data_IF_447140579539
#
_entry.id   IF_447140579539
#
_cell.length_a   1.000
_cell.length_b   1.000
_cell.length_c   1.000
_cell.angle_alpha   90.00
_cell.angle_beta   90.00
_cell.angle_gamma   90.00
#
_symmetry.space_group_name_H-M   'P 1'
#
loop_
_entity.id
_entity.type
_entity.pdbx_description
1 polymer ?
#
# COMPACT_ATOMS: atom_id res chain seq x y z
N UNK A 1 16.44 -1.15 19.65
CA UNK A 1 15.26 -0.54 20.27
C UNK A 1 15.78 1.40 19.80
N UNK A 2 16.71 1.62 19.73
CA UNK A 2 16.94 3.20 18.77
C UNK A 2 16.54 3.29 17.28
N UNK A 3 16.67 2.21 16.48
CA UNK A 3 16.39 2.20 15.47
C UNK A 3 14.55 2.34 15.78
N UNK A 4 14.27 1.78 16.06
CA UNK A 4 12.91 2.08 16.26
C UNK A 4 12.24 3.64 16.84
N UNK A 5 12.94 4.11 17.44
CA UNK A 5 12.72 5.70 17.11
C UNK A 5 13.03 6.82 16.26
N UNK A 6 14.20 6.11 15.53
CA UNK A 6 14.09 6.68 14.01
C UNK A 6 13.56 6.40 13.05
N UNK A 7 12.56 5.37 13.15
CA UNK A 7 11.77 5.13 12.45
C UNK A 7 10.06 5.85 13.04
N UNK A 8 10.06 5.94 13.86
CA UNK A 8 8.27 6.79 14.47
C UNK A 8 8.88 8.46 14.41
N UNK A 9 10.55 8.87 14.15
CA UNK A 9 10.27 10.54 13.92
C UNK A 9 10.44 10.47 12.57
N UNK A 10 10.71 9.36 11.50
CA UNK A 10 10.85 9.65 10.00
C UNK A 10 9.90 10.27 9.36
N UNK A 11 8.43 10.40 10.04
CA UNK A 11 7.35 10.38 9.24
C UNK A 11 6.67 12.52 9.31
N UNK A 12 6.31 12.82 8.97
CA UNK A 12 5.41 13.61 8.56
C UNK A 12 4.47 14.09 9.98
N UNK A 13 5.20 13.78 10.62
CA UNK A 13 4.53 13.72 12.26
C UNK A 13 4.17 14.76 12.94
N UNK A 14 5.65 15.66 12.71
CA UNK A 14 5.50 17.30 13.32
C UNK A 14 4.32 18.26 12.66
N UNK A 15 4.06 17.82 11.64
CA UNK A 15 3.14 18.85 11.40
C UNK A 15 1.36 18.38 11.46
N UNK A 16 1.28 16.78 11.91
CA UNK A 16 -0.06 16.84 12.37
C UNK A 16 -0.04 17.23 13.84
N UNK A 17 1.14 16.85 14.61
CA UNK A 17 1.13 17.09 16.18
C UNK A 17 0.55 18.81 16.48
N UNK A 18 0.45 19.78 15.27
CA UNK A 18 0.88 21.03 15.90
C UNK A 18 -0.67 22.01 14.84
N UNK A 19 -1.22 21.17 14.07
CA UNK A 19 -2.30 21.65 12.58
C UNK A 19 -3.54 21.27 13.06
N UNK A 20 -3.97 20.01 13.56
CA UNK A 20 -4.95 19.44 13.63
C UNK A 20 -5.84 19.42 15.67
N UNK A 21 -6.87 19.79 15.57
CA UNK A 21 -7.68 19.51 16.67
C UNK A 21 -6.95 18.35 17.50
N UNK A 22 -6.61 18.27 18.47
CA UNK A 22 -6.61 16.28 18.79
C UNK A 22 -7.22 15.83 19.22
N UNK A 23 -7.44 14.22 18.22
CA UNK A 23 -8.98 13.65 18.34
C UNK A 23 -8.90 13.32 19.38
N UNK A 24 -9.94 13.58 20.29
CA UNK A 24 -10.31 13.12 21.26
C UNK A 24 -10.07 11.33 21.46
N UNK A 25 -9.42 11.01 22.24
CA UNK A 25 -9.00 9.59 22.63
C UNK A 25 -9.88 8.88 23.13
N UNK A 26 -10.73 8.10 22.98
CA UNK A 26 -11.96 7.20 23.19
C UNK A 26 -11.86 6.48 24.89
N UNK A 27 -12.07 6.72 25.96
CA UNK A 27 -12.19 6.55 26.98
C UNK A 27 -12.33 4.80 26.89
N UNK A 28 -11.56 3.96 26.95
CA UNK A 28 -10.87 2.78 26.88
C UNK A 28 -11.50 2.28 28.22
N UNK A 29 -11.90 3.03 29.39
CA UNK A 29 -11.97 2.04 30.79
C UNK A 29 -13.63 1.68 30.80
N UNK A 30 -14.07 1.93 29.39
CA UNK A 30 -15.83 1.35 29.80
C UNK A 30 -16.69 1.70 30.56
N UNK A 31 -16.37 3.13 31.65
CA UNK A 31 -17.47 3.47 32.48
C UNK A 31 -17.94 4.34 31.68
N UNK A 32 -18.31 4.82 30.87
CA UNK A 32 -19.31 5.30 29.93
C UNK A 32 -21.02 4.52 30.02
N UNK A 33 -21.45 5.74 31.29
CA UNK A 33 -22.89 5.17 32.05
C UNK A 33 -24.31 5.27 30.53
N UNK A 34 -24.04 4.64 28.95
CA UNK A 34 -25.58 4.96 28.71
C UNK A 34 -25.71 3.86 28.11
N UNK A 35 -27.13 3.62 28.38
CA UNK A 35 -28.30 2.02 28.63
C UNK A 35 -27.48 1.07 27.56
N UNK A 36 -28.26 0.19 27.91
CA UNK A 36 -28.09 -1.09 27.64
C UNK A 36 -28.94 -1.39 26.07
N UNK A 37 -28.56 -1.20 24.74
CA UNK A 37 -29.53 -1.19 23.94
C UNK A 37 -29.93 -2.84 23.07
N UNK A 38 -30.26 -3.59 22.66
CA UNK A 38 -30.45 -4.66 22.41
C UNK A 38 -28.79 -5.15 21.16
N UNK A 39 -28.60 -3.93 20.52
CA UNK A 39 -27.62 -3.84 19.79
C UNK A 39 -26.14 -4.09 20.36
N UNK A 40 -26.31 -3.60 21.84
CA UNK A 40 -25.13 -3.61 22.25
C UNK A 40 -24.84 -5.51 23.16
N UNK A 41 -26.15 -6.02 22.56
CA UNK A 41 -25.87 -7.17 23.97
C UNK A 41 -25.10 -8.53 22.73
N UNK A 42 -25.62 -7.81 21.23
CA UNK A 42 -25.23 -8.45 19.68
C UNK A 42 -23.56 -8.48 20.08
N UNK A 43 -22.95 -7.23 20.51
CA UNK A 43 -21.78 -6.62 20.26
C UNK A 43 -20.64 -7.14 21.42
N UNK A 44 -21.61 -8.14 22.40
CA UNK A 44 -20.73 -8.64 23.48
C UNK A 44 -20.01 -10.31 22.97
N UNK A 45 -20.75 -10.78 22.05
CA UNK A 45 -20.02 -11.99 21.28
C UNK A 45 -18.71 -11.71 20.77
N UNK A 46 -18.30 -10.65 19.73
CA UNK A 46 -17.36 -10.31 19.05
C UNK A 46 -16.55 -9.94 20.08
N UNK A 47 -16.61 -9.24 21.20
CA UNK A 47 -16.09 -8.84 22.32
C UNK A 47 -15.59 -9.58 23.01
N UNK A 48 -15.87 -10.73 23.22
CA UNK A 48 -15.50 -11.96 24.40
C UNK A 48 -14.39 -12.42 23.45
N UNK A 49 -14.89 -13.16 21.87
CA UNK A 49 -14.28 -13.54 21.09
C UNK A 49 -12.92 -12.53 20.77
N UNK A 50 -13.01 -11.20 20.43
CA UNK A 50 -11.76 -10.63 20.41
C UNK A 50 -11.03 -10.38 21.69
N UNK A 51 -11.58 -10.40 22.90
CA UNK A 51 -10.89 -10.08 24.09
C UNK A 51 -9.35 -10.59 23.92
N UNK A 52 -8.64 -11.21 23.52
CA UNK A 52 -7.44 -11.61 23.64
C UNK A 52 -6.35 -10.92 23.07
N UNK A 53 -7.02 -10.65 21.89
CA UNK A 53 -6.80 -9.42 20.76
C UNK A 53 -6.55 -8.36 21.50
N UNK A 54 -7.34 -7.58 22.34
CA UNK A 54 -7.82 -6.63 22.95
C UNK A 54 -7.02 -6.15 24.08
N UNK A 55 -6.50 -7.62 25.13
CA UNK A 55 -5.52 -7.80 26.22
C UNK A 55 -4.19 -7.55 25.52
N UNK A 56 -3.71 -8.09 24.41
CA UNK A 56 -2.73 -8.20 23.77
C UNK A 56 -2.29 -6.64 23.39
N UNK A 57 -3.34 -6.06 22.51
CA UNK A 57 -3.44 -4.79 22.11
C UNK A 57 -2.58 -3.49 23.34
N UNK A 58 -3.45 -4.05 24.54
CA UNK A 58 -3.71 -3.02 25.46
C UNK A 58 -2.18 -3.02 26.16
N UNK A 59 -1.96 -4.57 26.39
CA UNK A 59 -0.66 -4.57 27.31
C UNK A 59 0.40 -4.73 26.57
N UNK A 60 0.45 -5.05 25.47
CA UNK A 60 1.77 -5.42 24.85
C UNK A 60 2.00 -4.62 24.02
N UNK A 61 1.13 -3.13 23.31
CA UNK A 61 1.34 -2.78 22.18
C UNK A 61 0.81 -1.02 23.04
N UNK A 62 -0.76 -0.73 23.53
CA UNK A 62 -0.85 0.41 23.84
C UNK A 62 0.23 0.90 25.06
N UNK A 63 0.06 -0.01 26.04
CA UNK A 63 0.73 0.44 27.40
C UNK A 63 2.29 0.77 26.85
N UNK A 64 2.93 -0.11 26.71
CA UNK A 64 4.28 0.35 26.40
C UNK A 64 4.37 1.53 25.22
N UNK A 65 4.17 1.44 24.33
CA UNK A 65 4.20 2.44 23.35
C UNK A 65 3.34 3.82 24.20
N UNK A 66 2.31 3.85 24.81
CA UNK A 66 1.68 5.21 25.35
C UNK A 66 3.18 5.64 26.48
N UNK A 67 3.44 4.56 27.46
CA UNK A 67 4.74 5.19 28.22
C UNK A 67 5.92 5.54 27.45
N UNK A 68 5.93 5.27 26.15
CA UNK A 68 7.16 5.70 25.49
C UNK A 68 6.64 6.67 24.77
N UNK A 69 5.90 7.18 24.09
CA UNK A 69 5.29 8.42 23.30
C UNK A 69 5.67 9.73 24.51
N UNK A 70 5.01 8.97 25.71
CA UNK A 70 4.66 10.09 26.67
C UNK A 70 5.96 10.42 27.71
N UNK A 71 6.99 9.55 27.46
CA UNK A 71 8.21 10.10 27.90
C UNK A 71 9.12 10.96 27.07
N UNK A 72 8.94 10.51 25.50
CA UNK A 72 9.67 11.08 24.40
C UNK A 72 9.41 12.70 24.29
N UNK A 73 7.86 12.53 24.34
CA UNK A 73 6.79 13.76 24.88
C UNK A 73 7.45 14.87 25.62
N UNK A 74 7.20 14.35 26.99
CA UNK A 74 8.18 15.03 28.48
C UNK A 74 9.26 15.53 27.74
N UNK A 75 10.48 14.48 27.26
CA UNK A 75 11.92 14.99 26.94
C UNK A 75 11.75 15.73 26.04
N UNK A 76 10.80 16.28 25.36
CA UNK A 76 10.64 16.61 23.94
C UNK A 76 11.51 16.20 22.84
N UNK A 77 11.39 14.95 23.22
CA UNK A 77 12.45 14.27 21.80
C UNK A 77 11.60 14.80 20.41
N UNK A 78 10.31 14.41 20.18
CA UNK A 78 9.90 14.79 18.98
C UNK A 78 10.20 16.27 18.29
N UNK A 79 10.02 17.23 19.14
CA UNK A 79 10.50 18.41 18.79
C UNK A 79 11.75 18.98 18.19
N UNK A 80 12.89 17.76 19.04
CA UNK A 80 14.16 18.17 18.68
C UNK A 80 13.98 17.33 18.02
N UNK A 81 14.17 16.14 17.26
CA UNK A 81 14.01 15.49 16.11
C UNK A 81 13.09 16.56 15.10
N UNK A 82 12.32 16.84 15.15
CA UNK A 82 11.74 18.01 14.20
C UNK A 82 12.28 18.77 13.88
N UNK A 83 12.95 19.89 15.27
CA UNK A 83 14.00 21.03 14.72
C UNK A 83 15.57 20.81 13.75
N UNK A 84 15.63 19.18 14.51
CA UNK A 84 16.82 18.56 13.68
C UNK A 84 16.67 18.35 12.03
N UNK A 85 15.39 17.34 11.69
CA UNK A 85 15.45 17.39 10.35
C UNK A 85 14.48 18.24 9.40
N UNK A 86 14.21 19.11 10.22
CA UNK A 86 13.33 20.26 9.48
C UNK A 86 13.83 21.55 9.64
N UNK A 87 14.00 22.36 8.38
CA UNK A 87 14.62 24.00 8.63
C UNK A 87 14.12 24.95 8.09
N UNK A 88 14.48 26.29 8.44
CA UNK A 88 13.90 27.56 7.63
C UNK A 88 12.41 28.16 8.98
N UNK A 89 12.10 29.09 8.67
CA UNK A 89 11.42 29.89 9.96
C UNK A 89 9.92 29.17 10.24
N UNK A 90 9.56 28.47 9.11
CA UNK A 90 8.30 27.58 9.40
C UNK A 90 7.62 26.27 9.30
N UNK A 91 9.59 25.47 9.05
CA UNK A 91 10.33 24.20 9.17
C UNK A 91 9.38 23.96 7.64
N UNK A 92 9.80 23.93 6.75
CA UNK A 92 8.93 23.92 5.86
C UNK A 92 9.58 23.28 4.30
N UNK A 93 10.91 23.16 5.02
CA UNK A 93 11.76 22.17 4.19
C UNK A 93 12.85 21.34 5.00
N UNK A 94 12.98 20.19 4.76
CA UNK A 94 13.53 19.53 5.79
C UNK A 94 13.97 17.85 4.74
N UNK A 95 15.11 16.57 5.61
CA UNK A 95 15.15 15.65 5.12
C UNK A 95 15.00 15.12 5.95
N UNK A 96 14.60 13.80 6.00
CA UNK A 96 14.31 12.55 6.97
C UNK A 96 15.14 11.19 6.39
N UNK A 97 15.97 10.46 7.40
CA UNK A 97 15.98 9.27 7.03
C UNK A 97 14.89 8.40 7.24
N UNK A 98 15.26 7.52 6.02
CA UNK A 98 13.76 6.51 5.76
C UNK A 98 14.43 4.71 5.48
N UNK A 99 13.50 4.13 5.88
CA UNK A 99 13.94 2.24 6.08
C UNK A 99 13.03 1.76 5.81
N UNK A 100 13.27 0.90 5.08
CA UNK A 100 11.77 -0.40 4.58
C UNK A 100 12.56 -1.78 4.63
N UNK A 101 11.82 -2.79 5.71
CA UNK A 101 11.87 -4.11 5.47
C UNK A 101 10.50 -4.95 5.13
N UNK A 102 10.74 -5.68 4.55
CA UNK A 102 9.89 -6.84 4.06
C UNK A 102 10.11 -8.07 3.93
N UNK A 103 10.28 -9.31 4.58
CA UNK A 103 10.67 -10.34 4.75
C UNK A 103 10.30 -10.73 3.49
N UNK A 104 11.31 -11.68 2.90
CA UNK A 104 11.38 -11.91 1.90
C UNK A 104 12.24 -11.17 0.37
N UNK A 105 12.55 -10.22 1.18
CA UNK A 105 13.04 -9.03 -0.11
C UNK A 105 13.94 -7.92 0.56
N UNK A 106 14.92 -7.30 -0.29
CA UNK A 106 16.08 -6.67 -0.04
C UNK A 106 16.05 -5.49 1.05
N UNK A 107 16.39 -5.67 1.98
CA UNK A 107 15.53 -4.46 3.24
C UNK A 107 16.56 -2.57 2.68
N UNK A 108 15.76 -1.80 2.76
CA UNK A 108 16.60 -0.55 1.82
C UNK A 108 16.38 0.19 3.09
N UNK A 109 17.01 1.40 2.95
CA UNK A 109 17.72 2.29 3.95
C UNK A 109 18.15 3.87 2.54
N UNK A 110 17.43 5.05 3.25
CA UNK A 110 17.57 6.09 1.97
C UNK A 110 17.12 7.14 3.02
N UNK A 111 17.08 8.16 1.95
CA UNK A 111 16.48 9.77 2.71
C UNK A 111 15.42 10.11 1.82
N UNK A 112 14.38 10.93 2.60
CA UNK A 112 13.44 11.48 2.50
C UNK A 112 13.47 13.09 2.50
N UNK A 113 13.66 13.89 1.18
CA UNK A 113 13.63 15.71 1.21
C UNK A 113 12.20 16.00 1.04
N UNK A 114 12.25 17.24 1.69
CA UNK A 114 11.12 17.79 1.32
C UNK A 114 11.28 19.73 1.39
N UNK A 115 10.56 20.23 0.40
CA UNK A 115 9.98 21.38 0.33
C UNK A 115 8.64 22.14 -0.04
N UNK A 116 8.03 22.44 1.04
CA UNK A 116 6.68 23.49 0.74
C UNK A 116 6.85 24.76 0.57
N UNK A 117 5.64 25.06 -0.43
CA UNK A 117 6.52 26.58 -0.28
C UNK A 117 7.42 26.71 -1.61
N UNK A 118 8.22 25.91 -1.96
CA UNK A 118 9.43 26.38 -2.56
C UNK A 118 8.95 27.27 -3.43
N UNK A 119 9.78 28.61 -3.33
CA UNK A 119 9.61 29.61 -4.20
C UNK A 119 8.52 30.36 -4.29
N UNK A 120 7.21 29.80 -4.16
CA UNK A 120 5.76 30.38 -4.18
C UNK A 120 5.08 29.49 -3.36
N UNK A 121 4.07 29.78 -2.76
CA UNK A 121 3.03 29.14 -2.37
C UNK A 121 2.11 28.22 -3.00
N UNK A 122 2.22 26.93 -2.19
CA UNK A 122 1.17 26.20 -2.96
C UNK A 122 2.39 24.89 -3.92
N UNK A 123 3.69 25.47 -3.85
CA UNK A 123 4.63 24.71 -4.80
C UNK A 123 5.47 23.66 -3.84
N UNK A 124 5.25 22.53 -3.97
CA UNK A 124 5.72 21.08 -2.56
C UNK A 124 7.07 20.42 -4.02
N UNK A 125 8.08 19.66 -3.01
CA UNK A 125 9.08 19.54 -3.83
C UNK A 125 9.21 18.35 -2.96
N UNK A 126 9.48 17.36 -3.80
CA UNK A 126 9.70 15.70 -2.59
C UNK A 126 10.74 14.52 -3.40
N UNK A 127 12.08 14.68 -2.90
CA UNK A 127 12.81 13.68 -2.96
C UNK A 127 12.87 12.65 -2.57
N UNK A 128 12.74 11.26 -3.27
CA UNK A 128 13.12 9.87 -1.97
C UNK A 128 14.24 9.73 -2.92
N UNK A 129 15.16 8.83 -2.43
CA UNK A 129 16.71 7.80 -2.88
C UNK A 129 16.76 6.91 -1.38
N UNK A 130 16.46 5.75 -2.07
CA UNK A 130 17.23 4.55 -1.17
C UNK A 130 18.17 3.52 -1.81
N UNK A 131 18.49 2.98 -1.42
CA UNK A 131 19.28 1.82 -1.64
C UNK A 131 19.28 0.57 -0.76
N UNK A 132 19.03 -0.65 -1.46
CA UNK A 132 19.18 -1.68 -0.78
C UNK A 132 20.94 -2.53 -0.59
N UNK A 133 21.58 -1.80 -1.66
CA UNK A 133 23.03 -2.10 -2.01
C UNK A 133 23.02 -2.06 -3.14
N UNK A 134 23.94 -2.52 -4.02
CA UNK A 134 24.99 -2.21 -5.10
C UNK A 134 23.92 -2.56 -6.20
N UNK A 135 23.14 -3.39 -5.93
CA UNK A 135 21.94 -3.54 -7.48
C UNK A 135 20.73 -3.20 -7.07
N UNK A 136 20.58 -2.34 -5.86
CA UNK A 136 19.13 -2.00 -5.17
C UNK A 136 19.46 -0.43 -5.43
N UNK A 137 18.72 0.33 -6.37
CA UNK A 137 19.23 1.67 -5.65
C UNK A 137 17.63 1.90 -6.68
N UNK A 138 16.52 3.21 -5.43
CA UNK A 138 15.68 3.55 -6.13
C UNK A 138 15.47 5.24 -5.92
N UNK A 139 15.22 6.01 -6.93
CA UNK A 139 15.06 7.57 -6.58
C UNK A 139 13.63 7.94 -6.98
N UNK A 140 13.26 8.91 -6.71
CA UNK A 140 11.52 9.62 -7.51
C UNK A 140 12.46 11.44 -7.34
N UNK A 141 11.50 11.89 -7.71
CA UNK A 141 11.27 13.42 -7.69
C UNK A 141 9.97 13.97 -7.89
N UNK A 142 9.19 14.39 -7.16
CA UNK A 142 7.86 14.86 -7.46
C UNK A 142 7.75 16.50 -6.97
N UNK A 143 7.13 17.15 -8.06
CA UNK A 143 6.55 18.28 -8.05
C UNK A 143 5.24 18.61 -7.58
N UNK A 144 4.83 19.19 -7.08
CA UNK A 144 3.30 19.52 -6.51
C UNK A 144 2.92 20.63 -6.89
N UNK A 145 1.77 21.04 -7.97
CA UNK A 145 1.57 22.75 -7.70
C UNK A 145 -0.21 22.61 -7.31
N UNK A 146 -0.44 23.67 -6.63
CA UNK A 146 -1.76 23.75 -6.27
C UNK A 146 -2.65 25.05 -7.37
N UNK A 147 -3.02 24.85 -8.07
CA UNK A 147 -3.89 25.13 -9.04
C UNK A 147 -5.07 25.40 -8.53
N UNK A 148 -5.70 25.76 -7.74
CA UNK A 148 -6.36 26.49 -6.72
C UNK A 148 -6.88 25.93 -5.62
N UNK A 149 -8.05 26.06 -5.07
CA UNK A 149 -8.47 25.73 -3.41
C UNK A 149 -8.42 24.20 -3.59
N UNK A 150 -8.89 23.29 -4.77
CA UNK A 150 -9.15 22.31 -4.10
C UNK A 150 -8.40 21.42 -5.53
N UNK A 151 -7.25 21.84 -6.47
CA UNK A 151 -6.87 21.03 -7.84
C UNK A 151 -5.44 21.15 -7.74
N UNK A 152 -4.67 20.02 -7.86
CA UNK A 152 -3.73 20.06 -7.80
C UNK A 152 -3.11 19.61 -9.03
N UNK A 153 -1.72 20.27 -9.75
CA UNK A 153 -0.89 18.83 -10.63
C UNK A 153 0.25 18.45 -9.77
N UNK A 154 0.36 17.31 -10.22
CA UNK A 154 1.58 16.76 -9.91
C UNK A 154 2.70 15.61 -10.78
N UNK A 155 3.61 16.53 -11.02
CA UNK A 155 4.63 15.92 -11.62
C UNK A 155 5.52 14.85 -10.85
N UNK A 156 5.82 14.20 -11.22
CA UNK A 156 6.54 12.56 -10.75
C UNK A 156 7.47 12.09 -11.67
N UNK A 157 8.80 11.75 -11.63
CA UNK A 157 9.69 11.24 -12.46
C UNK A 157 10.09 10.05 -11.19
N UNK A 158 10.70 9.10 -11.69
CA UNK A 158 10.67 7.64 -11.09
C UNK A 158 11.96 6.48 -11.51
N UNK A 159 13.18 6.54 -11.08
CA UNK A 159 13.91 5.49 -11.82
C UNK A 159 14.53 4.37 -10.65
N UNK A 160 14.36 3.01 -10.81
CA UNK A 160 14.11 1.94 -9.82
C UNK A 160 14.98 1.19 -10.55
N UNK A 161 16.19 0.39 -9.36
CA UNK A 161 16.69 -0.83 -10.00
C UNK A 161 16.79 -1.83 -9.19
N UNK A 162 16.28 -2.47 -9.04
CA UNK A 162 15.93 -3.95 -8.19
C UNK A 162 16.03 -5.42 -8.81
N UNK A 163 16.99 -6.05 -8.12
CA UNK A 163 17.36 -7.44 -8.04
C UNK A 163 16.24 -8.62 -7.46
N UNK A 164 15.55 -8.53 -7.00
CA UNK A 164 14.80 -9.08 -5.92
C UNK A 164 13.29 -8.73 -6.12
N UNK A 165 12.99 -8.83 -7.43
CA UNK A 165 11.81 -8.89 -7.49
C UNK A 165 10.98 -10.43 -7.76
N UNK A 166 9.84 -10.62 -7.09
CA UNK A 166 9.38 -11.99 -6.86
C UNK A 166 8.71 -12.78 -8.17
N UNK A 167 8.74 -13.70 -8.52
CA UNK A 167 7.98 -14.13 -9.34
C UNK A 167 7.13 -15.60 -8.92
N UNK A 168 6.04 -16.04 -9.47
CA UNK A 168 5.64 -17.24 -8.82
C UNK A 168 4.74 -17.90 -10.22
N UNK A 169 4.98 -17.62 -11.49
CA UNK A 169 3.86 -17.92 -12.49
C UNK A 169 2.71 -16.95 -12.48
N UNK A 170 1.79 -17.19 -13.34
CA UNK A 170 0.77 -17.14 -13.29
C UNK A 170 -0.31 -18.04 -13.60
N UNK A 171 -1.31 -17.22 -12.78
CA UNK A 171 -2.70 -17.97 -12.92
C UNK A 171 -2.94 -18.27 -11.38
N UNK A 172 -3.61 -18.89 -11.09
CA UNK A 172 -4.91 -19.08 -9.67
C UNK A 172 -3.93 -19.98 -9.11
N UNK A 173 -3.49 -21.05 -9.63
CA UNK A 173 -2.40 -22.50 -8.36
C UNK A 173 -1.36 -22.13 -8.70
N UNK A 174 -0.39 -21.26 -8.72
CA UNK A 174 1.23 -21.22 -8.13
C UNK A 174 1.48 -21.43 -6.76
N UNK A 175 2.34 -22.18 -6.75
CA UNK A 175 2.84 -22.35 -5.19
C UNK A 175 3.94 -21.37 -4.70
N UNK A 176 3.96 -21.48 -3.61
CA UNK A 176 5.22 -20.43 -2.73
C UNK A 176 6.40 -20.83 -3.20
N UNK A 177 6.64 -22.45 -3.00
CA UNK A 177 7.96 -22.85 -3.88
C UNK A 177 8.21 -22.81 -5.19
N UNK A 178 7.66 -22.11 -5.85
CA UNK A 178 7.62 -21.59 -7.39
C UNK A 178 8.23 -20.41 -7.48
N UNK A 179 8.17 -19.67 -6.12
CA UNK A 179 9.14 -18.67 -6.32
C UNK A 179 10.55 -18.78 -7.00
N UNK A 180 10.70 -17.64 -7.69
CA UNK A 180 11.66 -16.96 -8.69
C UNK A 180 12.53 -15.93 -8.72
N UNK A 181 13.75 -15.33 -8.82
CA UNK A 181 13.93 -13.55 -8.91
C UNK A 181 14.07 -13.32 -9.85
N UNK A 182 13.83 -11.80 -10.30
CA UNK A 182 14.11 -11.22 -11.77
C UNK A 182 14.45 -9.72 -11.05
N UNK A 183 15.36 -9.52 -12.05
CA UNK A 183 15.88 -7.71 -11.71
C UNK A 183 15.33 -7.03 -12.67
N UNK A 184 14.73 -5.84 -12.06
CA UNK A 184 14.60 -4.89 -12.89
C UNK A 184 15.02 -3.69 -13.33
N UNK A 185 14.83 -2.69 -14.07
CA UNK A 185 15.54 -1.34 -14.30
C UNK A 185 13.81 -0.68 -14.80
N UNK A 186 13.31 0.18 -14.06
CA UNK A 186 11.95 0.89 -14.24
C UNK A 186 12.22 2.35 -14.09
N UNK A 187 11.78 3.06 -15.20
CA UNK A 187 11.70 4.68 -15.19
C UNK A 187 10.31 4.79 -15.77
N UNK A 188 9.73 5.72 -14.58
CA UNK A 188 8.62 6.03 -15.36
C UNK A 188 8.30 8.12 -14.54
N UNK A 189 7.84 8.76 -16.16
CA UNK A 189 7.89 10.02 -15.10
C UNK A 189 5.83 10.43 -15.82
N UNK A 190 5.37 10.87 -15.24
CA UNK A 190 4.09 11.33 -15.23
C UNK A 190 3.74 12.52 -14.78
N UNK A 191 2.22 13.04 -15.58
CA UNK A 191 1.99 14.36 -14.95
C UNK A 191 0.48 13.97 -14.28
N UNK A 192 0.03 14.08 -13.34
CA UNK A 192 -1.40 13.77 -12.78
C UNK A 192 -1.97 15.23 -11.72
N UNK A 193 -3.10 15.34 -12.54
CA UNK A 193 -4.02 16.13 -12.33
C UNK A 193 -5.30 15.36 -11.22
N UNK A 194 -5.47 16.07 -10.20
CA UNK A 194 -6.45 15.52 -9.00
C UNK A 194 -7.34 16.69 -8.79
N UNK A 195 -9.01 17.17 -8.74
CA UNK A 195 -9.71 17.96 -8.23
C UNK A 195 -10.96 17.18 -7.50
N UNK A 196 -10.72 18.20 -6.38
CA UNK A 196 -12.29 17.80 -5.87
C UNK A 196 -13.52 17.48 -6.47
N UNK A 197 -14.28 17.04 -6.31
CA UNK A 197 -15.55 16.98 -7.29
C UNK A 197 -16.71 17.77 -6.23
N UNK A 198 -17.09 16.93 -4.98
CA UNK A 198 -18.09 16.99 -3.70
C UNK A 198 -17.65 16.03 -2.87
N UNK A 199 -17.55 16.49 -1.55
CA UNK A 199 -16.87 16.36 -0.18
C UNK A 199 -15.80 15.93 -0.52
N UNK A 200 -15.59 14.16 0.04
CA UNK A 200 -14.31 13.77 -0.12
C UNK A 200 -14.36 13.02 -1.73
N UNK A 201 -15.19 13.49 -2.37
CA UNK A 201 -14.93 12.65 -3.61
C UNK A 201 -14.01 13.02 -5.02
N UNK A 202 -13.53 12.17 -5.42
CA UNK A 202 -11.75 13.16 -6.24
C UNK A 202 -12.13 12.64 -7.36
N UNK A 203 -11.92 13.26 -8.54
CA UNK A 203 -11.55 12.70 -10.00
C UNK A 203 -9.80 12.75 -9.99
N UNK A 204 -9.30 12.10 -10.45
CA UNK A 204 -7.70 11.85 -11.09
C UNK A 204 -7.65 11.28 -12.30
N UNK A 205 -6.86 12.40 -13.03
CA UNK A 205 -6.69 11.58 -14.56
C UNK A 205 -4.86 12.31 -14.60
N UNK A 206 -4.12 11.36 -15.45
CA UNK A 206 -2.95 11.51 -15.22
C UNK A 206 -2.14 10.93 -16.76
N UNK A 207 -1.32 11.18 -17.70
CA UNK A 207 -0.85 11.07 -18.69
C UNK A 207 0.67 11.01 -18.04
N UNK A 208 1.55 9.81 -18.93
CA UNK A 208 3.09 9.38 -18.31
C UNK A 208 3.53 8.42 -19.77
N UNK A 209 4.93 8.47 -19.28
CA UNK A 209 5.83 7.33 -20.16
C UNK A 209 6.53 6.26 -18.92
N UNK A 210 6.48 4.71 -19.36
CA UNK A 210 6.83 4.22 -18.46
C UNK A 210 7.82 3.06 -19.56
N UNK A 211 9.32 3.05 -18.97
CA UNK A 211 10.04 1.94 -19.62
C UNK A 211 10.40 0.68 -18.15
N UNK A 212 10.63 -0.41 -18.99
CA UNK A 212 11.02 -1.70 -17.88
C UNK A 212 11.67 -2.09 -18.90
N UNK A 213 13.15 -2.36 -18.54
CA UNK A 213 13.81 -3.60 -18.81
C UNK A 213 14.41 -4.41 -17.54
N UNK A 214 14.37 -6.29 -18.19
CA UNK A 214 14.65 -6.96 -17.04
C UNK A 214 15.99 -7.58 -17.31
N UNK A 215 16.36 -8.46 -16.12
CA UNK A 215 17.35 -8.89 -15.88
C UNK A 215 16.95 -10.12 -14.93
N UNK A 216 18.44 -11.13 -14.90
CA UNK A 216 18.74 -11.75 -13.90
C UNK A 216 18.52 -11.57 -12.30
N UNK A 217 17.78 -12.14 -11.70
CA UNK A 217 17.31 -11.47 -10.47
C UNK A 217 18.07 -12.41 -9.64
N UNK A 218 17.96 -11.97 -8.04
CA UNK A 218 18.90 -12.55 -7.08
C UNK A 218 18.04 -11.76 -5.57
N UNK A 219 18.10 -12.92 -5.29
CA UNK A 219 17.51 -12.42 -3.48
C UNK A 219 17.94 -14.31 -2.93
N UNK A 220 18.53 -13.91 -1.57
CA UNK A 220 18.70 -15.56 -0.71
C UNK A 220 19.31 -16.62 -1.88
N UNK A 221 18.46 -17.45 -1.54
CA UNK A 221 18.86 -19.18 -2.14
C UNK A 221 18.21 -19.23 -3.17
N UNK A 222 17.02 -18.70 -3.56
CA UNK A 222 15.92 -18.70 -4.75
C UNK A 222 16.54 -18.42 -5.71
N UNK A 223 16.35 -18.95 -7.02
CA UNK A 223 16.76 -19.06 -8.34
C UNK A 223 16.12 -18.26 -9.32
N UNK A 224 16.97 -17.58 -10.46
CA UNK A 224 16.47 -16.48 -10.70
C UNK A 224 15.22 -17.23 -12.18
N UNK A 225 14.56 -16.26 -12.62
CA UNK A 225 13.31 -16.51 -13.67
C UNK A 225 14.03 -17.50 -14.66
N UNK A 226 15.28 -17.11 -15.20
CA UNK A 226 15.43 -17.62 -16.50
C UNK A 226 15.92 -19.64 -15.87
N UNK A 227 16.71 -19.22 -14.98
CA UNK A 227 16.74 -20.92 -14.35
C UNK A 227 15.57 -21.78 -14.35
N UNK A 228 14.56 -20.92 -13.52
CA UNK A 228 13.33 -21.77 -13.35
C UNK A 228 12.41 -22.05 -14.92
N UNK A 229 12.57 -20.93 -15.74
CA UNK A 229 12.15 -21.45 -17.16
C UNK A 229 12.99 -22.63 -17.53
N UNK A 230 14.21 -22.45 -17.45
CA UNK A 230 15.36 -23.71 -18.00
C UNK A 230 15.05 -25.01 -17.73
N UNK A 231 14.18 -24.66 -16.61
CA UNK A 231 14.02 -26.47 -15.92
C UNK A 231 12.92 -26.48 -16.44
N UNK A 232 11.74 -26.20 -16.98
CA UNK A 232 10.62 -26.06 -17.56
C UNK A 232 9.41 -26.00 -16.48
N UNK A 233 9.87 -24.94 -15.46
CA UNK A 233 8.37 -25.03 -14.05
C UNK A 233 7.86 -24.10 -14.82
N UNK A 234 7.94 -23.26 -15.97
CA UNK A 234 6.80 -22.22 -16.51
C UNK A 234 7.73 -21.35 -17.64
N UNK A 235 7.18 -21.25 -18.68
CA UNK A 235 7.73 -20.21 -19.52
C UNK A 235 8.07 -18.93 -19.30
N UNK A 236 9.63 -18.16 -19.67
CA UNK A 236 9.39 -16.86 -19.28
C UNK A 236 8.43 -15.89 -19.97
N UNK A 237 7.62 -15.13 -18.94
CA UNK A 237 6.52 -14.52 -18.82
C UNK A 237 6.79 -13.11 -20.21
N UNK A 238 5.39 -13.24 -20.54
CA UNK A 238 5.01 -12.01 -21.68
C UNK A 238 5.66 -10.40 -21.68
N UNK A 239 6.41 -9.69 -22.37
CA UNK A 239 7.36 -8.73 -22.13
C UNK A 239 9.17 -9.17 -21.38
N UNK A 240 9.16 -10.60 -20.83
CA UNK A 240 10.63 -10.62 -20.10
C UNK A 240 11.68 -10.17 -21.20
N UNK A 241 11.86 -10.74 -21.90
CA UNK A 241 13.28 -11.00 -22.69
C UNK A 241 13.37 -9.78 -23.70
N UNK A 242 12.07 -8.54 -24.27
CA UNK A 242 12.74 -7.38 -24.63
C UNK A 242 12.28 -6.30 -23.78
N UNK A 243 11.94 -6.12 -22.64
CA UNK A 243 10.96 -5.31 -22.08
C UNK A 243 9.93 -4.32 -22.54
N UNK A 244 9.91 -3.17 -22.57
CA UNK A 244 8.89 -2.76 -23.22
C UNK A 244 8.53 -0.69 -22.50
N UNK A 245 8.52 0.24 -23.51
CA UNK A 245 8.72 1.43 -23.58
C UNK A 245 7.03 1.84 -24.09
N UNK A 246 6.11 2.26 -22.91
CA UNK A 246 4.63 2.34 -23.30
C UNK A 246 4.63 3.74 -22.49
N UNK A 247 4.20 5.12 -23.52
CA UNK A 247 3.01 5.72 -23.33
C UNK A 247 1.78 5.34 -21.83
N UNK A 248 1.63 6.23 -21.54
CA UNK A 248 0.22 5.75 -20.42
C UNK A 248 -0.50 6.74 -20.16
N UNK A 249 -2.05 6.61 -20.10
CA UNK A 249 -3.28 7.51 -20.13
C UNK A 249 -3.95 6.39 -18.78
N UNK A 250 -4.17 7.52 -17.82
CA UNK A 250 -4.99 7.18 -16.55
C UNK A 250 -5.78 7.86 -16.23
N UNK A 251 -7.47 7.34 -15.74
CA UNK A 251 -8.24 8.45 -14.75
C UNK A 251 -8.33 7.27 -13.58
N UNK A 252 -8.88 7.83 -12.26
CA UNK A 252 -9.13 7.46 -11.19
C UNK A 252 -10.49 8.49 -10.85
N UNK A 253 -11.71 7.89 -10.42
CA UNK A 253 -12.80 8.08 -10.02
C UNK A 253 -13.04 7.34 -8.75
N UNK A 254 -13.30 8.35 -7.41
CA UNK A 254 -13.19 8.16 -6.24
C UNK A 254 -14.69 8.63 -5.39
N UNK A 255 -15.99 7.82 -5.61
CA UNK A 255 -17.13 8.55 -4.67
C UNK A 255 -16.86 8.23 -3.30
N UNK A 256 -16.91 8.88 -1.98
CA UNK A 256 -16.68 8.87 -0.91
C UNK A 256 -17.68 9.51 0.14
N UNK A 257 -18.89 8.82 0.30
CA UNK A 257 -19.70 9.63 1.78
C UNK A 257 -18.95 9.83 2.68
N UNK A 258 -18.05 9.44 3.37
CA UNK A 258 -17.30 9.48 4.89
C UNK A 258 -16.75 10.94 4.79
N UNK A 259 -17.16 11.54 5.99
CA UNK A 259 -17.09 13.10 6.43
C UNK A 259 -15.22 13.11 6.36
N UNK A 260 -14.95 14.31 5.83
CA UNK A 260 -13.34 15.09 5.48
C UNK A 260 -12.84 14.73 6.63
N UNK A 261 -13.48 15.12 8.17
CA UNK A 261 -12.77 15.12 9.06
C UNK A 261 -12.05 14.03 9.70
N UNK A 262 -12.64 13.03 9.41
CA UNK A 262 -12.80 11.81 10.16
C UNK A 262 -12.98 10.68 8.86
N UNK A 263 -11.98 10.41 8.55
CA UNK A 263 -11.60 9.21 7.24
C UNK A 263 -12.11 7.93 7.97
N UNK A 264 -12.46 7.61 9.13
CA UNK A 264 -12.64 6.51 9.80
C UNK A 264 -14.73 6.49 10.32
N UNK A 265 -15.15 7.08 9.73
CA UNK A 265 -16.67 7.20 9.91
C UNK A 265 -17.57 6.33 9.11
N UNK A 266 -18.69 6.47 9.39
CA UNK A 266 -19.59 5.25 8.57
C UNK A 266 -19.65 5.89 6.96
N UNK A 267 -19.70 5.05 6.28
CA UNK A 267 -20.55 5.84 4.26
C UNK A 267 -20.41 4.47 3.82
N UNK A 268 -20.30 5.14 2.68
CA UNK A 268 -19.75 3.89 1.51
C UNK A 268 -18.65 4.69 0.79
N UNK A 269 -17.80 3.75 -0.22
CA UNK A 269 -16.57 4.32 -0.95
C UNK A 269 -17.08 3.03 -2.38
N UNK A 270 -16.73 4.04 -3.83
CA UNK A 270 -16.66 3.35 -4.98
C UNK A 270 -15.81 4.00 -5.56
N UNK A 271 -14.62 3.21 -5.63
CA UNK A 271 -13.48 3.62 -6.52
C UNK A 271 -13.74 3.00 -8.40
N UNK A 272 -13.27 3.77 -9.23
CA UNK A 272 -13.23 3.19 -10.33
C UNK A 272 -11.70 3.57 -11.01
N UNK A 273 -11.45 2.74 -11.87
CA UNK A 273 -9.66 3.06 -12.42
C UNK A 273 -9.87 2.43 -13.78
N UNK A 274 -8.84 3.27 -14.57
CA UNK A 274 -9.03 2.84 -15.95
C UNK A 274 -7.38 3.29 -16.22
N UNK A 275 -6.23 2.54 -16.94
CA UNK A 275 -4.84 2.98 -16.97
C UNK A 275 -5.35 2.11 -18.95
N UNK A 276 -4.51 2.73 -20.09
CA UNK A 276 -4.31 2.28 -21.25
C UNK A 276 -2.85 3.10 -21.48
N UNK A 277 -2.15 1.51 -21.51
CA UNK A 277 -0.65 2.06 -21.91
C UNK A 277 -0.60 1.49 -23.62
N UNK A 278 0.51 2.30 -24.32
CA UNK A 278 0.17 2.16 -25.71
C UNK A 278 1.77 2.16 -25.73
N UNK A 279 2.14 0.90 -26.46
CA UNK A 279 3.94 0.08 -27.02
C UNK A 279 4.06 1.65 -27.77
N UNK A 280 5.50 2.15 -27.51
CA UNK A 280 5.91 3.42 -28.22
C UNK A 280 7.21 2.87 -29.17
N UNK A 281 7.68 1.34 -28.76
CA UNK A 281 8.57 0.93 -29.86
C UNK A 281 7.70 0.45 -31.07
N UNK A 282 8.43 0.48 -32.39
CA UNK A 282 8.05 -0.29 -33.51
C UNK A 282 8.30 -1.62 -33.68
N UNK A 283 7.20 -2.18 -32.83
CA UNK A 283 7.37 -3.98 -32.83
C UNK A 283 6.45 -4.41 -34.29
N UNK A 284 6.27 -5.42 -34.59
CA UNK A 284 5.66 -6.52 -35.35
C UNK A 284 4.42 -7.04 -34.49
N UNK A 285 4.57 -6.91 -33.55
CA UNK A 285 3.38 -7.17 -32.05
C UNK A 285 3.59 -6.02 -30.66
N UNK A 286 3.03 -5.05 -31.20
CA UNK A 286 3.06 -3.77 -30.03
C UNK A 286 2.34 -4.56 -29.02
N UNK A 287 2.72 -4.50 -27.78
CA UNK A 287 2.38 -4.54 -26.55
C UNK A 287 1.52 -3.75 -26.21
N UNK A 288 0.50 -3.23 -26.67
CA UNK A 288 -0.63 -2.38 -25.54
C UNK A 288 -1.83 -2.99 -25.15
N UNK A 289 -2.05 -2.23 -23.55
CA UNK A 289 -3.01 -2.41 -22.61
C UNK A 289 -3.80 -1.80 -22.41
N UNK A 290 -5.07 -2.37 -22.10
CA UNK A 290 -5.92 -1.50 -20.94
C UNK A 290 -6.45 -2.25 -19.54
N UNK A 291 -5.43 -1.76 -18.16
CA UNK A 291 -5.91 -2.11 -17.04
C UNK A 291 -7.20 -1.22 -16.56
N UNK A 292 -8.00 -2.06 -16.07
CA UNK A 292 -9.36 -0.96 -15.10
C UNK A 292 -9.83 -2.17 -14.00
N UNK A 293 -10.45 -1.26 -13.16
CA UNK A 293 -10.53 -2.02 -12.00
C UNK A 293 -12.00 -1.18 -11.25
N UNK A 294 -12.66 -1.77 -10.16
CA UNK A 294 -13.51 -1.21 -9.84
C UNK A 294 -13.22 -2.18 -8.23
N UNK A 295 -13.63 -0.79 -7.21
CA UNK A 295 -13.63 -1.10 -5.75
C UNK A 295 -14.80 -0.62 -5.02
N UNK A 296 -15.84 -1.27 -4.45
CA UNK A 296 -16.91 -0.97 -3.64
C UNK A 296 -16.42 -1.29 -2.31
N UNK A 297 -16.47 0.10 -1.03
CA UNK A 297 -16.66 -0.25 0.27
C UNK A 297 -17.52 0.14 0.95
N UNK A 298 -18.13 0.01 2.08
CA UNK A 298 -18.81 -0.12 3.01
C UNK A 298 -18.13 0.13 4.35
N UNK A 299 -18.18 1.20 5.52
CA UNK A 299 -17.87 1.11 6.45
C UNK A 299 -18.74 1.84 7.56
N UNK A 300 -18.98 1.28 8.71
CA UNK A 300 -19.37 1.40 10.05
C UNK A 300 -18.44 1.83 11.19
N UNK A 301 -18.68 2.74 11.36
CA UNK A 301 -18.27 3.48 12.73
C UNK A 301 -18.79 2.77 13.90
N UNK A 302 -18.12 1.67 14.99
CA UNK A 302 -19.24 1.25 15.56
C UNK A 302 -18.81 1.99 17.01
N UNK A 303 -19.79 2.70 17.66
CA UNK A 303 -20.45 3.87 18.32
C UNK A 303 -19.48 5.08 18.39
N UNK A 304 -19.39 5.90 17.06
CA UNK A 304 -18.70 7.21 16.84
C UNK A 304 -17.33 7.07 17.95
N UNK A 305 -16.43 6.13 17.76
CA UNK A 305 -15.41 5.64 18.85
C UNK A 305 -14.00 6.16 17.76
N UNK A 306 -14.28 5.79 16.14
CA UNK A 306 -13.30 5.66 15.38
C UNK A 306 -12.82 4.32 15.19
N UNK A 307 -13.47 3.58 15.72
CA UNK A 307 -13.63 1.96 15.35
C UNK A 307 -14.19 1.38 14.38
N UNK A 308 -13.78 1.39 12.91
CA UNK A 308 -14.45 1.03 12.16
C UNK A 308 -14.24 -0.28 11.51
N UNK A 309 -15.37 -0.83 11.35
CA UNK A 309 -15.78 -2.59 10.80
C UNK A 309 -15.75 -1.94 9.17
N UNK A 310 -15.25 -2.22 8.39
CA UNK A 310 -15.45 -2.43 6.72
C UNK A 310 -15.06 -3.83 5.95
N UNK A 311 -16.55 -3.63 4.75
CA UNK A 311 -16.26 -4.73 4.27
C UNK A 311 -16.41 -4.49 2.48
N UNK A 312 -15.29 -4.44 1.97
CA UNK A 312 -14.90 -3.91 0.44
C UNK A 312 -15.21 -5.34 -0.78
N UNK A 313 -15.09 -5.24 -1.49
CA UNK A 313 -15.25 -5.65 -2.62
C UNK A 313 -14.30 -5.30 -3.74
N UNK A 314 -12.98 -5.82 -4.44
CA UNK A 314 -12.21 -5.30 -5.22
C UNK A 314 -12.35 -6.14 -6.62
N UNK A 315 -12.37 -5.48 -7.66
CA UNK A 315 -11.81 -6.86 -9.18
C UNK A 315 -10.92 -5.97 -10.23
N UNK A 316 -10.20 -6.23 -10.59
CA UNK A 316 -9.25 -5.76 -11.58
C UNK A 316 -8.68 -6.68 -12.67
N UNK A 317 -8.67 -6.05 -13.63
CA UNK A 317 -8.81 -6.69 -14.83
C UNK A 317 -7.57 -6.23 -16.05
N UNK A 318 -6.51 -6.79 -16.90
CA UNK A 318 -5.61 -6.54 -17.91
C UNK A 318 -6.39 -7.06 -19.20
N UNK A 319 -6.24 -6.30 -20.41
CA UNK A 319 -7.05 -6.86 -21.73
C UNK A 319 -6.28 -6.13 -22.19
N UNK A 320 -5.75 -7.36 -23.24
CA UNK A 320 -4.58 -6.59 -24.16
C UNK A 320 -5.02 -5.59 -25.61
N UNK A 321 -4.72 -4.48 -25.80
CA UNK A 321 -5.65 -3.93 -27.00
C UNK A 321 -5.12 -3.89 -28.46
N UNK A 322 -4.24 -4.29 -28.79
CA UNK A 322 -3.40 -4.89 -29.74
C UNK A 322 -3.46 -6.50 -29.73
N UNK A 323 -2.31 -6.81 -31.18
CA UNK A 323 -2.40 -8.47 -31.41
C UNK A 323 -1.02 -8.68 -30.46
N UNK A 324 -0.61 -8.23 -29.48
CA UNK A 324 0.61 -8.51 -28.34
C UNK A 324 0.05 -8.68 -27.34
N UNK A 325 0.64 -9.51 -26.34
CA UNK A 325 0.06 -9.60 -25.20
C UNK A 325 0.64 -8.51 -23.96
N UNK A 326 -0.61 -8.34 -22.84
CA UNK A 326 -0.01 -7.77 -22.06
C UNK A 326 1.36 -8.32 -21.23
N UNK A 327 2.31 -6.67 -21.06
CA UNK A 327 3.39 -7.39 -20.20
C UNK A 327 3.36 -8.25 -18.80
N UNK A 328 3.75 -9.03 -18.56
CA UNK A 328 3.63 -9.97 -17.41
C UNK A 328 3.88 -8.80 -16.02
N UNK A 329 4.47 -7.90 -15.89
CA UNK A 329 4.53 -6.57 -14.90
C UNK A 329 3.41 -5.41 -14.66
N UNK A 330 2.73 -5.71 -16.06
CA UNK A 330 1.13 -4.90 -16.22
C UNK A 330 -0.01 -5.93 -15.74
N UNK A 331 -0.16 -6.98 -15.36
CA UNK A 331 -1.16 -8.02 -15.19
C UNK A 331 -1.49 -7.64 -13.54
N UNK A 332 -2.68 -7.51 -13.20
CA UNK A 332 -3.25 -7.16 -11.93
C UNK A 332 -2.25 -8.54 -10.81
N UNK A 333 -2.00 -8.14 -9.93
CA UNK A 333 -1.54 -8.61 -8.62
C UNK A 333 -2.51 -8.53 -7.27
N UNK A 334 -2.43 -9.84 -6.94
CA UNK A 334 -2.68 -9.65 -5.28
C UNK A 334 -1.36 -10.31 -4.36
N UNK A 335 -1.45 -9.61 -3.44
CA UNK A 335 -0.25 -9.66 -2.10
C UNK A 335 0.40 -8.32 -1.75
N UNK A 336 1.07 -8.17 -0.97
CA UNK A 336 1.44 -6.60 -0.68
C UNK A 336 0.51 -5.93 0.61
N UNK A 337 0.94 -5.02 1.13
CA UNK A 337 0.54 -3.90 1.74
C UNK A 337 -0.71 -3.66 1.36
N UNK A 338 -1.82 -3.83 0.08
CA UNK A 338 -2.56 -3.36 0.01
C UNK A 338 -3.88 -4.30 -0.44
N UNK A 339 -4.24 -4.90 -1.14
CA UNK A 339 -4.65 -6.10 -1.18
C UNK A 339 -3.88 -7.85 -1.09
N UNK A 340 -4.94 -8.70 0.09
CA UNK A 340 -4.51 -9.79 0.29
C UNK A 340 -2.81 -9.72 1.17
N UNK A 341 -2.34 -8.96 2.34
CA UNK A 341 -1.69 -8.83 2.79
C UNK A 341 -1.13 -10.11 3.61
N UNK A 342 -1.78 -10.92 3.78
CA UNK A 342 -0.76 -12.26 4.00
C UNK A 342 0.04 -12.48 3.16
N UNK A 343 0.27 -12.39 1.84
CA UNK A 343 1.14 -12.46 0.61
C UNK A 343 1.98 -11.69 0.96
N UNK A 344 3.00 -11.90 -0.15
CA UNK A 344 4.51 -11.02 -0.79
C UNK A 344 3.75 -10.51 -1.93
N UNK A 345 4.36 -9.00 -2.11
CA UNK A 345 4.13 -8.02 -3.15
C UNK A 345 4.43 -9.28 -4.94
N UNK A 346 3.29 -9.35 -5.70
CA UNK A 346 3.87 -10.06 -6.71
C UNK A 346 3.16 -11.62 -6.63
N UNK A 347 3.09 -12.16 -5.61
CA UNK A 347 2.63 -13.09 -5.05
C UNK A 347 1.52 -13.90 -6.26
N UNK A 348 0.29 -13.68 -6.08
CA UNK A 348 -0.74 -14.20 -7.23
C UNK A 348 -0.61 -12.85 -8.70
N UNK A 349 -0.84 -13.04 -9.52
CA UNK A 349 -0.66 -12.75 -10.65
C UNK A 349 -1.21 -13.51 -11.81
N UNK A 350 -2.20 -12.88 -12.38
CA UNK A 350 -2.83 -13.14 -13.61
C UNK A 350 -3.56 -11.40 -14.44
N UNK A 351 -4.71 -12.29 -15.59
CA UNK A 351 -5.25 -11.35 -16.47
C UNK A 351 -5.92 -10.45 -15.50
N UNK A 352 -6.78 -11.44 -14.38
CA UNK A 352 -7.67 -10.56 -14.09
C UNK A 352 -7.52 -10.84 -12.12
N UNK A 353 -8.07 -10.37 -11.19
CA UNK A 353 -8.01 -10.60 -9.98
C UNK A 353 -9.65 -10.01 -8.80
N UNK A 354 -9.88 -10.72 -8.25
CA UNK A 354 -10.86 -10.80 -7.17
C UNK A 354 -10.93 -10.92 -5.53
N UNK A 355 -11.33 -10.04 -5.29
CA UNK A 355 -10.98 -9.84 -4.07
C UNK A 355 -11.94 -9.50 -3.04
N UNK A 356 -12.54 -10.24 -1.58
CA UNK A 356 -13.50 -9.58 -0.64
C UNK A 356 -12.70 -9.43 0.11
N UNK A 357 -12.35 -8.07 1.22
CA UNK A 357 -11.96 -8.00 2.13
C UNK A 357 -12.77 -7.66 3.07
N UNK A 358 -12.68 -7.78 4.55
CA UNK A 358 -13.34 -7.51 5.93
C UNK A 358 -12.20 -6.59 6.61
N UNK A 359 -12.66 -5.45 7.26
CA UNK A 359 -11.04 -5.24 8.27
C UNK A 359 -11.84 -4.12 9.23
N UNK A 360 -11.46 -4.43 10.33
CA UNK A 360 -11.61 -3.67 11.50
C UNK A 360 -9.88 -2.77 11.87
N UNK A 361 -10.67 -1.98 12.17
CA UNK A 361 -9.59 -0.76 12.32
C UNK A 361 -9.99 0.08 13.98
N UNK A 362 -8.70 0.24 14.84
CA UNK A 362 -9.10 0.92 15.85
C UNK A 362 -8.28 1.84 16.04
N UNK A 363 -8.43 3.30 16.96
CA UNK A 363 -7.27 4.15 17.26
C UNK A 363 -6.56 3.42 18.38
N UNK A 364 -5.39 3.40 18.57
CA UNK A 364 -4.72 3.27 19.62
C UNK A 364 -3.53 4.67 20.36
N UNK A 365 -3.63 5.54 19.03
CA UNK A 365 -2.93 6.80 19.28
C UNK A 365 -3.23 7.85 18.20
N UNK A 366 -2.89 9.13 18.42
CA UNK A 366 -3.89 10.16 17.66
C UNK A 366 -3.45 10.08 15.96
N UNK A 367 -2.33 9.42 16.06
CA UNK A 367 -1.59 9.55 14.70
C UNK A 367 -1.47 7.75 13.81
N UNK A 368 -2.16 7.17 15.09
CA UNK A 368 -2.03 5.45 15.08
C UNK A 368 -2.93 4.48 15.20
N UNK A 369 -2.98 4.33 14.04
CA UNK A 369 -4.32 2.72 14.21
C UNK A 369 -4.10 1.34 14.01
N UNK A 370 -4.74 0.45 15.01
CA UNK A 370 -4.61 -0.78 14.69
C UNK A 370 -5.87 -1.37 13.59
N UNK A 371 -5.02 -2.19 13.45
CA UNK A 371 -5.93 -2.94 12.39
C UNK A 371 -6.03 -4.84 12.11
N UNK A 372 -7.30 -5.13 11.96
CA UNK A 372 -7.15 -6.54 11.56
C UNK A 372 -8.20 -6.54 10.27
N UNK A 373 -7.42 -6.99 9.51
CA UNK A 373 -8.01 -7.58 7.99
C UNK A 373 -7.66 -9.19 7.86
N UNK A 374 -9.18 -9.29 7.27
CA UNK A 374 -9.31 -10.80 6.88
C UNK A 374 -9.91 -10.48 5.01
N UNK A 375 -9.17 -11.02 4.27
CA UNK A 375 -9.43 -10.99 2.94
C UNK A 375 -9.90 -12.46 2.20
N UNK A 376 -10.27 -12.67 1.14
CA UNK A 376 -11.07 -14.24 0.52
C UNK A 376 -10.75 -13.55 -1.22
N UNK A 377 -9.97 -14.07 -1.73
CA UNK A 377 -9.63 -13.54 -3.49
C UNK A 377 -8.42 -14.54 -3.97
N UNK A 378 -8.38 -14.53 -5.15
CA UNK A 378 -7.83 -15.16 -6.03
C UNK A 378 -7.18 -14.05 -7.16
N UNK A 379 -6.56 -14.86 -8.23
CA UNK A 379 -6.42 -14.15 -9.80
C UNK A 379 -6.64 -15.12 -10.84
N UNK A 380 -7.57 -14.86 -12.09
CA UNK A 380 -7.83 -15.77 -13.09
C UNK A 380 -7.55 -15.56 -14.42
N UNK A 381 -8.13 -15.90 -15.46
CA UNK A 381 -7.58 -15.52 -16.85
C UNK A 381 -8.17 -14.75 -17.04
N UNK A 382 -8.66 -14.28 -18.37
CA UNK A 382 -9.61 -13.03 -18.47
C UNK A 382 -10.91 -12.81 -18.26
N UNK A 383 -11.46 -11.66 -17.64
CA UNK A 383 -12.43 -10.93 -17.13
C UNK A 383 -12.94 -12.12 -15.95
N UNK A 384 -12.60 -12.86 -15.36
CA UNK A 384 -12.51 -13.92 -14.56
C UNK A 384 -12.81 -15.22 -14.90
N UNK A 385 -11.79 -15.50 -16.62
CA UNK A 385 -12.72 -16.65 -16.74
C UNK A 385 -11.48 -18.29 -15.66
N UNK A 386 -12.41 -18.99 -15.66
CA UNK A 386 -11.85 -19.98 -14.99
C UNK A 386 -12.15 -19.86 -13.35
N UNK A 387 -12.82 -18.67 -13.05
CA UNK A 387 -12.96 -18.73 -11.88
C UNK A 387 -13.94 -19.93 -10.84
N UNK A 388 -13.47 -20.07 -10.08
CA UNK A 388 -13.59 -21.09 -8.92
C UNK A 388 -13.76 -20.85 -7.47
N UNK A 389 -14.38 -21.30 -6.68
CA UNK A 389 -14.52 -21.07 -5.51
C UNK A 389 -13.65 -21.02 -4.52
N UNK A 390 -13.47 -22.68 -5.32
CA UNK A 390 -12.28 -23.66 -4.58
C UNK A 390 -10.71 -23.12 -4.87
N UNK A 391 -10.81 -22.65 -5.65
CA UNK A 391 -10.01 -21.61 -6.12
C UNK A 391 -9.00 -20.54 -5.53
N UNK A 392 -10.04 -20.05 -4.18
CA UNK A 392 -9.51 -18.66 -3.51
C UNK A 392 -8.87 -19.28 -2.23
N UNK A 393 -8.19 -18.30 -2.10
CA UNK A 393 -7.39 -18.10 -0.82
C UNK A 393 -7.35 -17.05 0.10
N UNK A 394 -7.26 -17.42 1.27
CA UNK A 394 -7.58 -16.97 2.42
C UNK A 394 -5.89 -15.88 2.85
N UNK A 395 -6.35 -14.70 3.32
CA UNK A 395 -5.09 -13.44 3.83
C UNK A 395 -5.57 -12.97 4.71
N UNK A 396 -4.83 -13.03 6.16
CA UNK A 396 -5.40 -12.28 7.11
C UNK A 396 -4.05 -11.64 7.92
N UNK A 397 -4.35 -10.77 8.20
CA UNK A 397 -3.26 -9.61 8.95
C UNK A 397 -3.55 -8.97 9.84
N UNK A 398 -2.53 -9.03 10.58
CA UNK A 398 -2.99 -7.67 12.03
C UNK A 398 -1.79 -7.05 11.94
N UNK A 399 -2.03 -5.63 12.21
CA UNK A 399 -0.84 -4.74 12.10
C UNK A 399 -1.11 -3.31 13.10
N UNK A 400 -0.57 -2.01 12.78
CA UNK A 400 -0.48 -0.97 13.06
C UNK A 400 0.05 -0.19 12.11
N UNK A 401 -0.50 1.14 11.79
CA UNK A 401 -0.21 2.00 10.48
C UNK A 401 -0.66 3.61 10.79
N UNK A 402 0.15 4.52 10.54
CA UNK A 402 0.30 5.49 10.59
C UNK A 402 -1.35 6.07 9.88
N UNK A 403 -1.52 7.37 10.08
CA UNK A 403 -2.38 8.32 9.53
C UNK A 403 -1.99 9.79 9.07
N UNK A 404 -0.76 9.66 9.34
CA UNK A 404 -0.27 11.24 9.26
C UNK A 404 0.00 12.13 7.72
N UNK A 405 0.37 11.34 6.46
CA UNK A 405 0.48 11.63 5.94
C UNK A 405 0.15 10.64 4.40
N UNK A 406 -0.19 11.50 3.17
CA UNK A 406 -0.76 10.67 1.94
C UNK A 406 0.88 10.08 1.55
N UNK A 407 1.45 10.86 1.94
CA UNK A 407 3.35 10.75 1.09
C UNK A 407 4.03 9.53 2.09
N UNK A 408 3.82 8.96 2.91
CA UNK A 408 4.34 7.81 3.54
C UNK A 408 3.35 7.63 4.61
N UNK A 409 3.56 6.06 4.78
CA UNK A 409 2.58 5.21 5.76
C UNK A 409 3.85 4.79 6.68
N UNK A 410 3.65 4.67 7.88
CA UNK A 410 4.57 4.14 8.85
C UNK A 410 3.56 2.91 9.06
N UNK A 411 4.34 1.69 9.07
CA UNK A 411 3.43 -0.04 8.93
C UNK A 411 4.08 -0.64 9.74
N UNK A 412 3.85 -1.40 10.91
CA UNK A 412 3.82 -2.76 10.93
C UNK A 412 2.73 -3.54 11.21
N UNK A 413 3.19 -4.71 10.12
CA UNK A 413 2.10 -5.71 9.70
C UNK A 413 2.54 -6.82 9.59
N UNK A 414 1.76 -8.14 10.43
CA UNK A 414 1.97 -9.15 10.27
C UNK A 414 1.06 -10.23 9.47
N UNK A 415 1.50 -10.92 8.58
CA UNK A 415 0.30 -11.20 7.89
C UNK A 415 0.60 -12.82 7.56
N UNK A 416 -0.48 -13.50 6.75
CA UNK A 416 -0.91 -14.84 6.72
C UNK A 416 -1.63 -14.93 5.34
N UNK A 417 -1.16 -15.82 4.45
CA UNK A 417 -1.15 -16.78 3.41
C UNK A 417 -1.74 -18.17 3.37
N UNK A 418 -2.74 -18.28 2.73
CA UNK A 418 -3.12 -19.79 2.98
C UNK A 418 -3.01 -19.97 1.17
N UNK A 419 -2.92 -21.74 1.11
CA UNK A 419 -3.12 -21.93 -0.49
C UNK A 419 -4.76 -21.92 -0.68
N UNK A 420 -4.99 -22.69 -1.53
CA UNK A 420 -6.19 -22.68 -2.35
C UNK A 420 -6.90 -23.46 -1.61
N UNK A 421 -8.64 -23.68 -1.45
CA UNK A 421 -9.36 -24.37 -0.94
C UNK A 421 -9.54 -25.42 -1.47
N UNK A 422 -9.37 -25.69 -2.56
CA UNK A 422 -9.58 -27.50 -3.09
C UNK A 422 -7.91 -27.92 -2.50
N UNK A 423 -6.89 -27.11 -1.93
CA UNK A 423 -5.50 -27.77 -1.77
C UNK A 423 -5.59 -27.51 -0.41
N UNK A 424 -6.74 -27.63 0.41
CA UNK A 424 -7.04 -27.54 2.34
C UNK A 424 -7.00 -26.33 2.60
N UNK A 425 -6.69 -24.93 2.17
CA UNK A 425 -6.47 -23.80 3.16
C UNK A 425 -5.28 -23.31 3.54
N UNK A 426 -4.03 -24.48 3.45
CA UNK A 426 -2.91 -24.65 4.73
C UNK A 426 -2.42 -23.34 4.62
N UNK A 427 -2.07 -23.00 5.85
CA UNK A 427 -1.16 -21.88 5.79
C UNK A 427 0.45 -21.76 5.09
N UNK A 428 0.63 -21.16 4.26
CA UNK A 428 1.65 -21.22 2.84
C UNK A 428 2.41 -19.93 2.42
N UNK A 429 1.91 -19.06 3.28
CA UNK A 429 2.59 -17.78 3.17
C UNK A 429 3.07 -17.49 4.53
N UNK A 430 3.90 -16.62 5.28
CA UNK A 430 4.29 -15.59 6.23
C UNK A 430 4.59 -14.54 6.11
N UNK A 431 4.05 -13.13 6.29
CA UNK A 431 4.84 -11.84 5.93
C UNK A 431 5.17 -11.42 7.16
N UNK A 432 5.98 -10.49 7.58
CA UNK A 432 6.57 -9.41 8.05
C UNK A 432 6.55 -8.10 7.80
N UNK A 433 6.18 -6.83 7.57
CA UNK A 433 6.66 -5.48 6.75
C UNK A 433 6.84 -4.26 7.90
N UNK A 434 7.87 -3.83 7.94
CA UNK A 434 7.99 -2.91 8.55
C UNK A 434 8.78 -1.80 8.26
N UNK A 435 8.35 -0.35 8.41
CA UNK A 435 8.80 0.35 7.59
C UNK A 435 7.77 1.84 7.53
N UNK A 436 8.55 2.36 7.01
CA UNK A 436 7.82 3.95 6.31
C UNK A 436 8.14 3.62 4.90
N UNK A 437 7.01 3.63 3.39
CA UNK A 437 6.67 3.38 2.40
C UNK A 437 6.60 4.76 2.06
N UNK A 438 7.29 5.37 1.09
CA UNK A 438 7.22 6.43 0.53
C UNK A 438 5.78 6.42 -0.57
N UNK A 439 5.29 7.21 -1.19
CA UNK A 439 4.60 6.93 -2.25
C UNK A 439 5.32 6.70 -3.12
N UNK A 440 5.29 5.74 -3.82
CA UNK A 440 6.32 5.59 -5.50
C UNK A 440 5.61 4.81 -5.84
#
# INVERSE_FOLDING_TARGET
MLWLFLLLASGPFARVAFANEKRPLPDYDGKGGKPTTPGKVLLWIPRVALSPLYFASEFIIRRPLGWLISNAERAQVPAALYDFFAFGPEHKAGFVPIGFIDFGFQPSVGVYVFWDDAGFKGHGLRLHATTGGEDWLAGSFTERFLLGEDRHLTLNVAAIRRPDYAFYGIGPNTLEDDLSRYGADRFEARAVTDATLFGTSRLEAGVGFRSMAFRPGHFGDKPNLEARAASGKFPLPDGYVDGYQAGFSRLKLSFDTRAADAPSRSGARLELEAEQGSDLQHRSSPQSWLRYGAAVGAFADLGQSGRVLSLSLASLFADPLGSGPVPFTELPTLGGPGLMPGFREGRLRDRSAAVATLRYSWPIWMWLDGSLQGAVGNVFGRRLDGFDASLLRLSAAVGIESHSSPDSVLQLLFGFGTETFDAGARVDSIRLTVGARGGL
#
